data_IF_115343970455
#
_entry.id   IF_115343970455
#
_cell.length_a   1.000
_cell.length_b   1.000
_cell.length_c   1.000
_cell.angle_alpha   90.00
_cell.angle_beta   90.00
_cell.angle_gamma   90.00
#
_symmetry.space_group_name_H-M   'P 1'
#
loop_
_entity.id
_entity.type
_entity.pdbx_description
1 polymer ?
#
# COMPACT_ATOMS: atom_id res chain seq x y z
N UNK A 1 10.40 13.36 -26.66
CA UNK A 1 10.01 14.19 -25.53
C UNK A 1 11.64 14.03 -24.25
N UNK A 2 11.77 15.96 -23.87
CA UNK A 2 12.74 15.93 -22.89
C UNK A 2 12.46 16.06 -21.53
N UNK A 3 13.06 15.74 -20.42
CA UNK A 3 12.36 16.16 -19.22
C UNK A 3 11.29 15.27 -18.70
N UNK A 4 10.78 14.48 -19.16
CA UNK A 4 9.61 13.58 -19.29
C UNK A 4 10.23 12.40 -17.72
N UNK A 5 8.95 12.08 -17.11
CA UNK A 5 9.28 11.37 -16.10
C UNK A 5 7.77 10.65 -15.72
N UNK A 6 7.77 9.51 -15.82
CA UNK A 6 6.60 8.89 -15.84
C UNK A 6 6.26 8.60 -14.05
N UNK A 7 4.74 9.20 -13.78
CA UNK A 7 4.08 9.03 -12.85
C UNK A 7 3.32 7.78 -12.53
N UNK A 8 3.23 7.03 -11.54
CA UNK A 8 2.67 5.56 -11.30
C UNK A 8 2.13 5.65 -9.78
N UNK A 9 0.75 5.71 -10.05
CA UNK A 9 0.05 5.20 -8.15
C UNK A 9 0.13 4.07 -8.16
N UNK A 10 0.45 3.31 -7.31
CA UNK A 10 0.11 2.27 -7.18
C UNK A 10 -0.43 1.82 -5.59
N UNK A 11 -1.56 0.86 -5.43
CA UNK A 11 -2.14 0.60 -4.35
C UNK A 11 -2.62 -0.99 -4.25
N UNK A 12 -2.15 -1.18 -3.04
CA UNK A 12 -2.98 -2.65 -2.81
C UNK A 12 -4.74 -2.59 -3.29
N UNK A 13 -5.44 -1.80 -2.27
CA UNK A 13 -6.82 -1.98 -2.38
C UNK A 13 -7.28 -1.63 -3.99
N UNK A 14 -6.37 -1.09 -4.82
CA UNK A 14 -6.94 -1.36 -6.48
C UNK A 14 -6.66 -2.63 -6.70
N UNK A 15 -5.57 -3.36 -6.38
CA UNK A 15 -5.05 -4.75 -6.39
C UNK A 15 -6.63 -6.04 -6.15
N UNK A 16 -6.92 -5.21 -5.02
CA UNK A 16 -7.88 -5.93 -4.20
C UNK A 16 -9.10 -5.89 -5.18
N UNK A 17 -9.26 -5.01 -5.33
CA UNK A 17 -10.45 -4.19 -6.41
C UNK A 17 -10.96 -5.21 -8.18
N UNK A 18 -9.26 -5.30 -8.45
CA UNK A 18 -9.22 -6.30 -9.37
C UNK A 18 -8.93 -7.45 -9.56
N UNK A 19 -9.59 -8.02 -8.14
CA UNK A 19 -9.41 -9.71 -7.77
C UNK A 19 -8.71 -10.28 -6.94
N UNK A 20 -7.13 -9.39 -6.31
CA UNK A 20 -6.04 -10.03 -5.89
C UNK A 20 -7.28 -10.64 -4.18
N UNK A 21 -6.53 -11.59 -4.20
CA UNK A 21 -7.14 -12.36 -2.69
C UNK A 21 -5.98 -11.37 -1.46
N UNK A 22 -7.05 -10.89 -0.19
CA UNK A 22 -6.81 -10.77 0.71
C UNK A 22 -5.75 -11.52 1.23
N UNK A 23 -5.18 -11.79 1.00
CA UNK A 23 -3.66 -12.82 1.61
C UNK A 23 -2.45 -12.56 1.46
N UNK A 24 -1.65 -12.80 1.91
CA UNK A 24 0.15 -11.81 1.65
C UNK A 24 0.72 -12.78 1.07
N UNK A 25 0.65 -13.68 0.68
CA UNK A 25 1.23 -14.07 -0.72
C UNK A 25 0.51 -13.91 -1.92
N UNK A 26 -0.64 -13.50 -1.82
CA UNK A 26 -1.58 -13.22 -3.22
C UNK A 26 -0.85 -11.59 -3.13
N UNK A 27 -0.82 -10.63 -1.96
CA UNK A 27 -0.29 -9.17 -2.37
C UNK A 27 1.41 -9.65 -2.92
N UNK A 28 2.17 -10.12 -2.32
CA UNK A 28 3.25 -10.17 -2.97
C UNK A 28 3.70 -10.66 -4.51
N UNK A 29 2.72 -11.22 -4.66
CA UNK A 29 2.35 -11.66 -6.15
C UNK A 29 2.36 -10.82 -6.92
N UNK A 30 1.25 -10.54 -6.55
CA UNK A 30 0.70 -9.26 -7.24
C UNK A 30 1.59 -8.05 -7.67
N UNK A 31 2.56 -7.97 -6.12
CA UNK A 31 3.46 -6.73 -6.09
C UNK A 31 4.31 -6.91 -7.26
N UNK A 32 4.59 -8.36 -7.36
CA UNK A 32 6.08 -8.82 -8.16
C UNK A 32 5.67 -8.76 -9.63
N UNK A 33 4.52 -9.35 -9.81
CA UNK A 33 3.69 -9.57 -11.37
C UNK A 33 2.83 -8.19 -11.68
N UNK A 34 2.92 -7.44 -11.23
CA UNK A 34 2.16 -6.35 -11.44
C UNK A 34 3.30 -4.80 -11.30
N UNK A 35 3.18 -4.57 -10.18
CA UNK A 35 4.15 -3.34 -9.93
C UNK A 35 5.63 -3.28 -10.18
N UNK A 36 5.87 -3.71 -9.75
CA UNK A 36 7.21 -3.70 -10.11
C UNK A 36 7.85 -4.79 -11.39
N UNK A 37 7.11 -5.43 -12.03
CA UNK A 37 7.01 -5.59 -13.79
C UNK A 37 6.64 -4.15 -14.22
N UNK A 38 6.00 -3.72 -14.45
CA UNK A 38 5.14 -2.16 -15.10
C UNK A 38 6.07 -1.66 -14.74
N UNK A 39 6.94 -1.13 -13.71
CA UNK A 39 8.06 -0.48 -13.62
C UNK A 39 8.78 -0.44 -14.60
N UNK A 40 9.83 -1.92 -14.37
CA UNK A 40 10.82 -2.70 -15.29
C UNK A 40 10.64 -2.35 -16.50
N UNK A 41 9.27 -2.72 -17.04
CA UNK A 41 8.80 -2.16 -18.63
C UNK A 41 9.10 -0.79 -19.12
N UNK A 42 8.51 0.17 -17.87
CA UNK A 42 7.84 1.58 -18.62
C UNK A 42 9.22 2.38 -18.53
N UNK A 43 10.14 1.52 -17.26
CA UNK A 43 11.88 2.43 -17.30
C UNK A 43 12.58 2.53 -18.60
N UNK A 44 12.07 1.59 -19.28
CA UNK A 44 12.86 1.12 -20.66
C UNK A 44 12.75 2.07 -21.36
N UNK A 45 11.89 3.24 -21.71
CA UNK A 45 11.08 4.27 -22.36
C UNK A 45 11.26 6.00 -21.42
N UNK A 46 11.31 5.81 -19.88
CA UNK A 46 11.52 7.07 -19.44
C UNK A 46 11.77 6.40 -17.65
N UNK A 47 12.09 7.65 -17.04
CA UNK A 47 12.26 7.56 -15.40
C UNK A 47 10.99 7.51 -15.25
N UNK A 48 11.13 6.41 -14.27
CA UNK A 48 9.60 6.18 -13.49
C UNK A 48 9.56 6.37 -12.38
N UNK A 49 8.10 7.07 -11.72
CA UNK A 49 8.29 7.37 -10.21
C UNK A 49 6.97 6.68 -9.83
N UNK A 50 7.21 5.96 -7.98
CA UNK A 50 6.04 5.81 -8.14
C UNK A 50 5.57 6.98 -6.94
N UNK A 51 4.93 7.63 -7.51
CA UNK A 51 4.09 8.72 -7.09
C UNK A 51 3.27 9.06 -5.58
N UNK A 52 2.60 7.57 -5.47
CA UNK A 52 1.50 7.42 -4.65
C UNK A 52 2.03 5.99 -4.32
N UNK A 53 1.48 5.95 -3.08
CA UNK A 53 1.43 4.30 -2.43
C UNK A 53 1.34 4.36 -1.17
N UNK A 54 0.41 3.12 -0.50
CA UNK A 54 0.85 3.34 0.98
C UNK A 54 0.65 1.86 1.52
N UNK A 55 0.94 1.28 2.83
CA UNK A 55 0.55 -0.04 3.16
C UNK A 55 -0.72 -0.68 3.36
N UNK A 56 -1.79 0.28 3.26
CA UNK A 56 -2.81 0.00 3.37
C UNK A 56 -3.66 -1.46 2.85
N UNK A 57 -3.87 -2.40 3.32
CA UNK A 57 -4.79 -3.69 2.64
C UNK A 57 -6.00 -4.09 3.70
N UNK A 58 -6.40 -4.76 3.62
CA UNK A 58 -7.71 -5.43 3.83
C UNK A 58 -7.15 -6.46 4.91
N UNK A 59 -6.56 -7.41 4.37
CA UNK A 59 -6.11 -8.18 5.03
C UNK A 59 -5.47 -7.94 7.16
N UNK A 60 -5.02 -6.91 7.01
CA UNK A 60 -4.10 -6.68 8.27
C UNK A 60 -4.90 -5.23 9.13
N UNK A 61 -6.26 -4.44 7.80
CA UNK A 61 -6.66 -3.31 8.40
C UNK A 61 -8.07 -4.69 8.96
N UNK A 62 -8.31 -4.91 9.02
CA UNK A 62 -9.50 -6.46 9.06
C UNK A 62 -10.86 -5.72 8.65
N UNK A 63 -10.45 -4.68 7.60
CA UNK A 63 -11.96 -3.75 7.06
C UNK A 63 -12.76 -5.12 6.03
N UNK A 64 -13.47 -5.64 6.18
CA UNK A 64 -14.48 -6.07 5.26
C UNK A 64 -15.06 -5.41 4.38
N UNK A 65 -15.07 -5.97 3.24
CA UNK A 65 -15.41 -4.97 1.66
C UNK A 65 -16.67 -5.57 1.32
N UNK A 66 -17.42 -6.14 2.44
CA UNK A 66 -18.52 -6.70 2.36
C UNK A 66 -19.31 -5.83 1.77
N UNK A 67 -20.57 -5.79 0.78
CA UNK A 67 -21.16 -5.00 0.24
C UNK A 67 -20.82 -3.69 -1.18
N UNK A 68 -19.22 -3.84 -1.45
CA UNK A 68 -18.69 -3.62 -2.58
C UNK A 68 -18.08 -2.20 -1.99
N UNK A 69 -18.65 -1.58 -1.03
CA UNK A 69 -18.00 0.08 -0.74
C UNK A 69 -16.99 0.02 -0.27
N UNK A 70 -15.72 0.58 -1.38
CA UNK A 70 -14.35 1.30 -1.29
C UNK A 70 -14.40 2.11 -0.12
N UNK A 71 -13.21 2.11 0.52
CA UNK A 71 -13.01 2.70 1.49
C UNK A 71 -12.61 4.36 0.85
N UNK A 72 -13.00 4.40 -0.69
CA UNK A 72 -12.40 5.42 -1.35
C UNK A 72 -14.10 6.74 -1.36
N UNK A 73 -15.04 5.97 -1.11
CA UNK A 73 -16.55 6.47 -1.10
C UNK A 73 -16.73 7.29 0.66
N UNK A 74 -15.82 7.07 2.06
CA UNK A 74 -16.07 7.75 3.04
C UNK A 74 -16.62 7.06 3.53
N UNK A 75 -17.13 6.07 3.28
CA UNK A 75 -18.39 5.27 3.95
C UNK A 75 -17.39 4.48 4.90
N UNK A 76 -18.10 5.27 6.46
CA UNK A 76 -17.80 4.25 7.65
C UNK A 76 -17.81 2.74 7.98
N UNK A 77 -17.33 2.53 7.47
CA UNK A 77 -16.97 0.33 7.41
C UNK A 77 -16.63 0.30 8.53
N UNK A 78 -17.33 -0.51 9.70
CA UNK A 78 -16.30 -0.71 10.71
C UNK A 78 -15.15 -1.83 10.47
N UNK A 79 -14.21 -1.78 10.54
CA UNK A 79 -13.18 -2.35 10.77
C UNK A 79 -12.93 -3.22 11.73
N UNK A 80 -13.27 -4.46 11.90
CA UNK A 80 -13.52 -5.27 12.86
C UNK A 80 -11.83 -5.78 12.82
N UNK A 81 -10.94 -5.93 13.66
CA UNK A 81 -9.58 -6.40 13.73
C UNK A 81 -9.87 -7.57 13.40
N UNK A 82 -9.31 -8.09 12.23
CA UNK A 82 -9.41 -9.75 11.79
C UNK A 82 -7.67 -10.23 12.57
N UNK A 83 -7.12 -9.39 12.59
CA UNK A 83 -5.40 -9.99 12.94
C UNK A 83 -5.20 -9.21 14.33
N UNK A 84 -4.58 -9.77 15.79
CA UNK A 84 -3.80 -9.58 16.50
C UNK A 84 -3.04 -8.25 16.01
N UNK A 85 -2.23 -7.57 16.90
CA UNK A 85 -1.26 -6.68 16.75
C UNK A 85 0.10 -7.05 16.32
N UNK A 86 0.30 -8.35 16.60
CA UNK A 86 2.35 -8.97 16.26
C UNK A 86 1.67 -9.46 14.31
N UNK A 87 0.46 -9.74 14.57
CA UNK A 87 0.39 -10.57 13.25
C UNK A 87 -0.10 -9.53 12.05
N UNK A 88 -0.69 -8.52 12.28
CA UNK A 88 -0.39 -7.10 11.91
C UNK A 88 0.51 -6.75 11.30
N UNK A 89 1.68 -6.13 12.48
CA UNK A 89 2.86 -5.76 12.36
C UNK A 89 3.45 -6.80 11.20
N UNK A 90 3.76 -8.13 11.43
CA UNK A 90 4.09 -9.35 9.97
C UNK A 90 3.87 -8.61 8.74
N UNK A 91 2.15 -8.76 8.85
CA UNK A 91 2.01 -8.26 7.62
C UNK A 91 2.14 -6.96 6.56
N UNK A 92 2.10 -5.99 7.81
CA UNK A 92 2.52 -4.83 7.21
C UNK A 92 3.94 -4.08 7.07
N UNK A 93 5.02 -5.27 7.73
CA UNK A 93 6.11 -5.39 7.30
C UNK A 93 6.62 -6.00 6.21
N UNK A 94 6.00 -7.20 5.81
CA UNK A 94 6.21 -8.15 4.74
C UNK A 94 5.66 -7.27 3.51
N UNK A 95 4.67 -6.64 3.52
CA UNK A 95 4.01 -6.01 2.48
C UNK A 95 5.13 -4.28 1.89
N UNK A 96 5.21 -3.84 3.38
CA UNK A 96 5.92 -2.82 3.16
C UNK A 96 7.74 -2.94 2.07
N UNK A 97 8.30 -4.27 2.82
CA UNK A 97 9.77 -4.83 1.88
C UNK A 97 9.35 -4.70 0.08
N UNK A 98 7.93 -5.81 0.13
CA UNK A 98 7.68 -6.27 -1.49
C UNK A 98 7.46 -4.76 -1.96
N UNK A 99 6.91 -4.04 -1.34
CA UNK A 99 6.65 -2.60 -2.33
C UNK A 99 8.34 -1.62 -2.33
N UNK A 100 8.57 -1.49 -1.04
CA UNK A 100 9.89 -0.87 -1.26
C UNK A 100 11.04 -1.87 -2.52
N UNK A 101 11.14 -2.95 -2.48
CA UNK A 101 11.59 -4.04 -3.57
C UNK A 101 11.55 -3.49 -5.03
N UNK A 102 9.56 -3.65 -5.42
CA UNK A 102 9.03 -3.04 -6.86
C UNK A 102 9.75 -1.54 -6.86
N UNK A 103 9.45 -0.49 -5.80
CA UNK A 103 10.03 0.72 -5.81
C UNK A 103 11.50 1.22 -6.37
N UNK A 104 12.38 0.24 -5.78
CA UNK A 104 13.67 0.16 -6.38
C UNK A 104 14.18 0.04 -7.93
N UNK A 105 13.16 -0.60 -8.49
CA UNK A 105 13.30 -0.39 -10.48
C UNK A 105 12.90 0.73 -10.80
N UNK A 106 12.29 1.32 -9.92
CA UNK A 106 11.86 3.15 -10.48
C UNK A 106 12.84 4.33 -9.83
N UNK A 107 12.87 4.99 -10.22
CA UNK A 107 13.53 6.23 -10.27
C UNK A 107 13.37 6.97 -9.22
N UNK A 108 12.48 6.62 -8.62
CA UNK A 108 11.70 7.28 -6.88
C UNK A 108 10.52 6.85 -6.08
N UNK A 109 10.23 6.92 -5.13
CA UNK A 109 9.02 6.68 -4.99
C UNK A 109 8.32 7.70 -3.77
N UNK A 110 7.45 7.94 -3.72
CA UNK A 110 6.55 9.22 -2.71
C UNK A 110 5.34 7.98 -1.68
N UNK A 111 5.55 8.30 -0.47
CA UNK A 111 4.22 7.76 -0.35
C UNK A 111 3.09 8.51 0.05
N UNK A 112 2.00 8.04 0.20
CA UNK A 112 0.35 9.02 0.24
C UNK A 112 -0.18 8.26 1.93
N UNK A 113 0.29 9.14 2.58
CA UNK A 113 0.94 10.33 2.94
C UNK A 113 1.67 10.50 4.38
N UNK A 114 2.34 11.48 4.33
CA UNK A 114 3.90 11.68 5.41
C UNK A 114 2.63 11.36 6.58
N UNK A 115 1.54 12.40 7.00
CA UNK A 115 0.70 12.88 7.94
C UNK A 115 -0.75 12.46 7.76
N UNK A 116 -1.55 11.77 8.02
CA UNK A 116 -3.18 12.33 8.17
C UNK A 116 -3.56 13.80 8.88
N UNK A 117 -4.26 14.86 7.98
CA UNK A 117 -5.15 15.76 9.34
C UNK A 117 -6.17 15.39 9.80
N UNK A 118 -6.82 14.54 9.48
CA UNK A 118 -8.17 13.48 10.15
C UNK A 118 -7.39 12.86 10.98
N UNK A 119 -7.95 13.00 12.47
CA UNK A 119 -7.70 12.04 13.03
C UNK A 119 -8.19 10.46 12.76
N UNK A 120 -7.30 9.48 13.15
CA UNK A 120 -7.67 8.35 12.58
C UNK A 120 -8.23 7.71 14.52
N UNK A 121 -8.53 8.31 14.90
CA UNK A 121 -8.99 7.97 16.76
C UNK A 121 -9.51 6.49 16.99
N UNK A 122 -10.12 5.98 15.57
CA UNK A 122 -10.86 5.33 15.75
C UNK A 122 -9.95 3.87 14.85
N UNK A 123 -9.02 4.19 14.88
CA UNK A 123 -7.85 2.69 14.28
C UNK A 123 -8.36 2.02 12.92
N UNK A 124 -9.42 2.45 12.24
CA UNK A 124 -10.09 2.06 11.26
C UNK A 124 -9.42 1.81 10.15
N UNK A 125 -8.14 1.43 9.79
CA UNK A 125 -7.67 1.14 8.64
C UNK A 125 -6.81 2.19 8.04
N UNK A 126 -6.91 3.60 8.54
CA UNK A 126 -6.25 4.91 8.24
C UNK A 126 -5.20 5.10 8.62
N UNK A 127 -4.43 4.11 9.46
CA UNK A 127 -3.09 4.10 9.86
C UNK A 127 -1.81 3.63 8.12
N UNK A 128 -2.40 3.05 8.01
CA UNK A 128 -1.82 2.43 6.81
C UNK A 128 -1.72 3.29 5.80
N UNK A 129 -2.12 4.81 6.00
CA UNK A 129 -1.99 5.85 4.62
C UNK A 129 -1.11 6.70 6.17
N UNK A 130 -1.01 6.84 7.47
CA UNK A 130 0.21 7.69 7.57
C UNK A 130 1.68 7.14 7.79
N UNK A 131 2.49 7.75 7.01
CA UNK A 131 3.89 7.58 7.08
C UNK A 131 4.24 7.25 8.25
N UNK A 132 4.15 8.47 9.17
CA UNK A 132 4.63 8.54 10.43
C UNK A 132 4.19 7.85 11.76
N UNK A 133 2.77 7.13 11.50
CA UNK A 133 2.34 6.24 12.54
C UNK A 133 3.08 4.74 11.62
N UNK A 134 2.98 4.70 10.43
CA UNK A 134 3.58 2.97 10.30
C UNK A 134 4.74 2.92 10.59
N UNK A 135 5.83 4.06 10.62
CA UNK A 135 7.01 4.32 11.18
C UNK A 135 7.10 4.19 12.87
N UNK A 136 6.30 4.62 13.28
CA UNK A 136 5.78 4.65 14.79
C UNK A 136 5.53 3.17 15.04
N UNK A 137 4.50 2.47 14.87
CA UNK A 137 4.13 1.45 14.89
C UNK A 137 5.27 -0.09 14.58
N UNK A 138 6.97 0.70 14.01
CA UNK A 138 7.45 -0.33 13.86
C UNK A 138 7.07 -1.48 12.19
N UNK A 139 5.99 -0.80 11.34
CA UNK A 139 5.60 -1.26 10.64
C UNK A 139 7.13 -1.73 9.23
N UNK A 140 7.84 -0.37 9.66
CA UNK A 140 8.78 -0.58 7.92
C UNK A 140 10.52 -0.65 9.20
N UNK A 141 11.37 -1.81 8.47
CA UNK A 141 12.48 -2.42 9.19
C UNK A 141 13.29 -1.32 9.27
N UNK A 142 13.65 -1.07 10.88
CA UNK A 142 15.26 -0.15 10.80
C UNK A 142 16.00 -0.73 10.58
N UNK A 143 16.78 0.19 9.79
CA UNK A 143 18.21 -0.66 9.08
C UNK A 143 19.29 0.57 9.45
#
# INVERSE_FOLDING_TARGET
>A
YVNVVLDTHQYLMMAESAGCAQELEAYKAYIEEHFKKDIREMRQYFPVICGEWCLFNSLACGCDTKGGQSVLNGVEGSCEERVDAEEKKRIYRAVAEAQLDAWKEGSGYFYWSYKLLTDTVNDRGWIGWDLGRCVDFGWFEEK
#
